data_IF_903121293770
#
_entry.id   IF_903121293770
#
_cell.length_a   1.000
_cell.length_b   1.000
_cell.length_c   1.000
_cell.angle_alpha   90.00
_cell.angle_beta   90.00
_cell.angle_gamma   90.00
#
_symmetry.space_group_name_H-M   'P 1'
#
loop_
_entity.id
_entity.type
_entity.pdbx_description
1 polymer ?
#
# COMPACT_ATOMS: atom_id res chain seq x y z
N UNK A 1 -21.20 -37.75 41.37
CA UNK A 1 -21.29 -35.96 40.71
C UNK A 1 -20.50 -36.14 40.08
N UNK A 2 -20.01 -36.24 38.59
CA UNK A 2 -18.67 -36.38 38.09
C UNK A 2 -19.21 -35.27 36.56
N UNK A 3 -18.38 -33.86 36.97
CA UNK A 3 -18.32 -32.73 36.15
C UNK A 3 -17.60 -33.34 34.92
N UNK A 4 -17.82 -33.28 33.80
CA UNK A 4 -17.30 -33.30 32.41
C UNK A 4 -17.39 -31.71 32.47
N UNK A 5 -16.19 -31.06 31.90
CA UNK A 5 -15.54 -30.15 31.38
C UNK A 5 -15.40 -30.20 29.88
N UNK A 6 -16.37 -30.28 29.06
CA UNK A 6 -16.56 -29.80 27.69
C UNK A 6 -15.57 -28.43 27.05
N UNK A 7 -13.92 -28.82 27.00
CA UNK A 7 -13.40 -27.50 26.49
C UNK A 7 -13.53 -27.29 24.96
N UNK A 8 -14.30 -26.59 24.48
CA UNK A 8 -14.30 -25.79 23.12
C UNK A 8 -13.36 -24.67 23.05
N UNK A 9 -12.16 -25.11 21.72
CA UNK A 9 -11.59 -24.46 21.26
C UNK A 9 -11.97 -23.36 20.66
N UNK A 10 -12.46 -21.88 21.25
CA UNK A 10 -12.62 -21.00 20.02
C UNK A 10 -11.38 -20.46 19.96
N UNK A 11 -10.72 -20.77 18.14
CA UNK A 11 -10.06 -20.07 17.92
C UNK A 11 -9.62 -18.30 17.53
N UNK A 12 -9.51 -17.70 18.42
CA UNK A 12 -9.24 -16.01 18.26
C UNK A 12 -7.88 -16.05 17.50
N UNK A 13 -8.89 -15.11 16.22
CA UNK A 13 -8.34 -15.00 14.85
C UNK A 13 -7.47 -13.84 15.46
N UNK A 14 -6.47 -13.14 15.75
CA UNK A 14 -5.57 -12.04 15.97
C UNK A 14 -5.59 -11.37 14.74
N UNK A 15 -5.65 -9.92 14.84
CA UNK A 15 -6.40 -8.89 13.29
C UNK A 15 -4.56 -8.49 13.50
N UNK A 16 -4.17 -9.00 11.87
CA UNK A 16 -2.95 -8.27 11.62
C UNK A 16 -2.91 -6.62 11.25
N UNK A 17 -1.57 -6.63 11.39
CA UNK A 17 -1.47 -4.82 11.34
C UNK A 17 -1.83 -4.85 9.59
N UNK A 18 -1.58 -5.73 9.15
CA UNK A 18 -2.06 -5.62 7.61
C UNK A 18 -3.56 -5.47 7.12
N UNK A 19 -4.07 -6.39 8.25
CA UNK A 19 -5.56 -6.17 7.78
C UNK A 19 -6.54 -5.15 8.39
N UNK A 20 -5.54 -3.75 8.92
CA UNK A 20 -6.25 -2.71 9.32
C UNK A 20 -5.97 -1.94 8.73
N UNK A 21 -4.87 -1.94 8.06
CA UNK A 21 -3.98 -0.93 6.28
C UNK A 21 -5.43 -1.35 5.41
N UNK A 22 -5.65 -2.69 5.18
CA UNK A 22 -6.30 -3.14 3.96
C UNK A 22 -7.91 -2.71 4.45
N UNK A 23 -8.38 -2.89 5.50
CA UNK A 23 -9.25 -2.39 5.87
C UNK A 23 -10.29 -1.01 5.63
N UNK A 24 -8.98 0.08 6.01
CA UNK A 24 -8.86 1.38 5.78
C UNK A 24 -9.06 1.47 5.01
N UNK A 25 -8.18 1.22 3.73
CA UNK A 25 -8.10 1.93 2.05
C UNK A 25 -9.08 1.33 1.40
N UNK A 26 -9.82 -0.09 1.94
CA UNK A 26 -11.47 -0.49 1.59
C UNK A 26 -12.50 0.31 1.46
N UNK A 27 -12.22 0.88 2.55
CA UNK A 27 -13.65 1.68 3.10
C UNK A 27 -13.26 3.19 2.29
N UNK A 28 -12.11 3.28 2.37
CA UNK A 28 -12.70 4.24 0.68
C UNK A 28 -12.35 3.83 -0.52
N UNK A 29 -11.82 2.88 -1.20
CA UNK A 29 -12.56 2.50 -2.08
C UNK A 29 -14.22 1.88 -2.32
N UNK A 30 -14.59 1.76 -1.08
CA UNK A 30 -16.38 1.62 -1.33
C UNK A 30 -16.98 2.67 -1.33
N UNK A 31 -16.50 3.49 -1.10
CA UNK A 31 -16.51 5.16 -1.01
C UNK A 31 -16.31 5.91 -2.52
N UNK A 32 -16.06 5.20 -3.74
CA UNK A 32 -15.41 5.71 -4.50
C UNK A 32 -14.04 6.61 -4.50
N UNK A 33 -13.82 7.12 -3.27
CA UNK A 33 -12.61 8.39 -3.29
C UNK A 33 -11.55 7.58 -3.17
N UNK A 34 -10.79 6.25 -3.26
CA UNK A 34 -9.62 5.74 -3.91
C UNK A 34 -9.50 4.77 -5.19
N UNK A 35 -8.87 5.03 -5.70
CA UNK A 35 -8.57 3.65 -6.91
C UNK A 35 -6.98 3.77 -6.96
N UNK A 36 -6.10 3.14 -6.90
CA UNK A 36 -4.86 2.89 -7.02
C UNK A 36 -3.57 1.95 -6.79
N UNK A 37 -2.94 2.29 -6.47
CA UNK A 37 -1.89 1.16 -5.56
C UNK A 37 -1.64 1.84 -4.16
N UNK A 38 -1.25 1.07 -3.59
CA UNK A 38 -0.50 1.50 -2.00
C UNK A 38 0.54 0.43 -1.36
N UNK A 39 1.58 0.72 -1.73
CA UNK A 39 3.24 0.73 -1.16
C UNK A 39 3.46 0.76 0.52
N UNK A 40 3.85 0.10 1.31
CA UNK A 40 4.38 0.70 3.08
C UNK A 40 5.54 -0.03 2.96
N UNK A 41 6.98 0.60 3.23
CA UNK A 41 7.94 -0.35 3.39
C UNK A 41 8.76 0.34 4.43
N UNK A 42 8.69 0.14 5.50
CA UNK A 42 9.76 -0.06 7.02
C UNK A 42 11.30 -0.49 6.60
N UNK A 43 12.04 0.38 7.10
CA UNK A 43 13.37 -0.06 7.28
C UNK A 43 13.89 -0.77 5.72
N UNK A 44 13.55 -0.20 4.49
CA UNK A 44 13.41 -0.96 3.37
C UNK A 44 12.91 -1.97 2.74
N UNK A 45 11.69 -2.72 3.82
CA UNK A 45 11.49 -4.21 3.56
C UNK A 45 10.02 -3.36 3.15
N UNK A 46 9.46 -3.65 2.23
CA UNK A 46 8.01 -4.20 1.79
C UNK A 46 7.39 -4.34 2.96
N UNK A 47 6.68 -4.24 3.70
CA UNK A 47 5.66 -5.17 5.48
C UNK A 47 3.90 -4.62 4.20
N UNK A 48 3.70 -3.90 3.20
CA UNK A 48 2.28 -4.01 2.73
C UNK A 48 2.38 -3.59 1.05
N UNK A 49 1.84 -3.94 0.59
CA UNK A 49 1.71 -3.83 -0.60
C UNK A 49 0.14 -4.58 -1.45
N UNK A 50 -0.43 -3.36 -2.25
CA UNK A 50 -1.52 -3.93 -2.65
C UNK A 50 -2.24 -3.01 -4.11
N UNK A 51 -2.69 -3.11 -4.83
CA UNK A 51 -4.19 -2.66 -5.77
C UNK A 51 -5.26 -2.32 -5.58
N UNK A 52 -5.72 -1.28 -5.96
CA UNK A 52 -7.18 -1.23 -5.65
C UNK A 52 -7.89 -0.41 -6.58
N UNK A 53 -9.33 -1.14 -6.94
CA UNK A 53 -10.30 -0.35 -7.88
C UNK A 53 -9.85 -0.60 -9.18
N UNK A 54 -10.27 0.30 -10.08
CA UNK A 54 -9.88 0.43 -11.86
C UNK A 54 -8.98 1.02 -12.47
N UNK A 55 -7.85 0.97 -12.88
CA UNK A 55 -6.92 1.98 -13.87
C UNK A 55 -8.08 2.92 -14.94
N UNK A 56 -9.09 2.01 -15.59
CA UNK A 56 -9.70 2.83 -16.71
C UNK A 56 -11.47 2.17 -15.55
N UNK A 57 -12.19 3.24 -15.30
CA UNK A 57 -13.84 2.10 -14.93
C UNK A 57 -14.42 2.20 -16.07
N UNK A 58 -13.98 2.87 -17.29
CA UNK A 58 -14.89 2.85 -18.47
C UNK A 58 -15.17 1.53 -19.42
N UNK A 59 -13.53 1.00 -19.17
CA UNK A 59 -13.40 -0.43 -19.31
C UNK A 59 -13.31 -1.67 -18.25
N UNK A 60 -13.34 -1.19 -17.37
CA UNK A 60 -14.03 -2.15 -16.22
C UNK A 60 -11.92 -2.76 -16.13
N UNK A 61 -11.08 -1.98 -16.48
CA UNK A 61 -9.71 -2.47 -16.38
C UNK A 61 -8.87 -2.44 -14.81
N UNK A 62 -8.84 -3.47 -14.38
CA UNK A 62 -8.35 -3.07 -12.67
C UNK A 62 -6.83 -2.91 -12.13
N UNK A 63 -7.20 -2.65 -11.68
CA UNK A 63 -5.41 -1.99 -10.60
C UNK A 63 -4.73 -3.27 -10.72
N UNK A 64 -3.30 -2.69 -11.53
CA UNK A 64 -2.23 -3.89 -10.93
C UNK A 64 -1.38 -2.98 -10.52
N UNK A 65 -0.01 -3.87 -9.62
CA UNK A 65 1.23 -3.22 -9.33
C UNK A 65 1.60 -2.56 -10.40
N UNK A 66 1.67 -2.85 -11.80
CA UNK A 66 2.30 -2.51 -12.86
C UNK A 66 1.94 -1.18 -13.32
N UNK A 67 0.45 -0.90 -12.90
CA UNK A 67 -0.49 0.18 -13.47
C UNK A 67 0.76 1.42 -13.37
N UNK A 68 0.88 2.44 -14.61
CA UNK A 68 1.46 3.85 -14.61
C UNK A 68 0.66 4.79 -14.21
N UNK A 69 0.61 6.04 -13.23
CA UNK A 69 0.37 6.68 -12.63
C UNK A 69 1.26 8.03 -13.18
N UNK A 70 -0.11 8.83 -13.44
CA UNK A 70 0.67 10.49 -13.55
C UNK A 70 0.80 10.89 -11.97
N UNK A 71 1.87 11.09 -12.19
CA UNK A 71 2.38 11.94 -10.71
C UNK A 71 2.64 13.22 -10.36
N UNK A 72 2.50 13.97 -11.67
CA UNK A 72 2.14 15.70 -11.48
C UNK A 72 3.64 16.16 -10.56
N UNK A 73 3.27 16.97 -9.56
CA UNK A 73 4.32 17.86 -8.79
C UNK A 73 5.18 16.56 -7.97
N UNK A 74 4.97 15.20 -7.87
CA UNK A 74 5.76 14.04 -7.22
C UNK A 74 7.48 14.42 -8.22
N UNK A 75 6.97 14.28 -9.49
CA UNK A 75 8.22 14.33 -10.46
C UNK A 75 9.08 15.20 -9.83
N UNK A 76 8.45 16.55 -9.13
CA UNK A 76 9.74 17.59 -9.11
C UNK A 76 10.78 17.11 -7.94
N UNK A 77 10.94 15.79 -7.32
CA UNK A 77 11.63 15.28 -6.19
C UNK A 77 12.28 14.86 -7.00
N UNK A 78 11.83 14.41 -8.12
CA UNK A 78 13.57 13.48 -8.98
C UNK A 78 14.35 14.53 -9.80
N UNK A 79 13.46 15.76 -10.27
CA UNK A 79 14.29 16.75 -10.57
C UNK A 79 15.56 17.02 -9.70
N UNK A 80 14.83 17.51 -8.72
CA UNK A 80 15.90 18.33 -7.15
C UNK A 80 16.35 16.82 -6.96
N UNK A 81 16.70 15.42 -6.86
CA UNK A 81 17.52 14.34 -6.49
C UNK A 81 19.24 14.34 -8.00
N UNK A 82 18.05 14.73 -8.76
CA UNK A 82 19.04 15.01 -10.35
C UNK A 82 20.15 16.16 -9.78
N UNK A 83 19.48 17.08 -9.45
CA UNK A 83 20.19 18.80 -9.11
C UNK A 83 21.52 18.41 -8.40
N UNK A 84 20.80 17.59 -7.16
CA UNK A 84 22.01 17.39 -5.94
C UNK A 84 22.81 16.17 -6.56
N UNK A 85 22.68 15.58 -7.37
CA UNK A 85 24.07 14.57 -7.97
C UNK A 85 24.95 15.35 -8.68
N UNK A 86 24.42 16.24 -9.22
CA UNK A 86 25.36 17.16 -10.21
C UNK A 86 25.88 17.73 -9.52
N UNK A 87 25.60 18.68 -8.46
CA UNK A 87 26.06 19.48 -7.60
C UNK A 87 27.25 18.55 -6.82
N UNK A 88 26.98 17.57 -5.84
CA UNK A 88 28.22 16.54 -5.30
C UNK A 88 28.93 16.00 -6.22
N UNK A 89 28.72 16.10 -7.65
CA UNK A 89 29.91 15.88 -8.91
C UNK A 89 30.80 17.09 -9.08
N UNK A 90 30.35 18.23 -9.03
CA UNK A 90 31.26 18.77 -9.15
C UNK A 90 32.08 19.29 -7.83
N UNK A 91 31.14 19.07 -6.68
CA UNK A 91 31.97 19.38 -5.27
C UNK A 91 33.20 18.13 -5.45
N UNK A 92 33.11 17.26 -5.81
CA UNK A 92 34.01 16.02 -5.55
C UNK A 92 35.26 16.40 -6.63
N UNK A 93 35.33 17.58 -7.20
CA UNK A 93 36.61 17.90 -8.14
C UNK A 93 37.60 18.96 -7.83
#
# INVERSE_FOLDING_TARGET
MVFIFLQTNIAIFAQTKNDNIDTLIQSYVSLNKFSGNVLIAKEGKVIFEKSYGFADRDFDIPNSQNTKFRITSLAKQFTAVLILQLANQVNST
#
